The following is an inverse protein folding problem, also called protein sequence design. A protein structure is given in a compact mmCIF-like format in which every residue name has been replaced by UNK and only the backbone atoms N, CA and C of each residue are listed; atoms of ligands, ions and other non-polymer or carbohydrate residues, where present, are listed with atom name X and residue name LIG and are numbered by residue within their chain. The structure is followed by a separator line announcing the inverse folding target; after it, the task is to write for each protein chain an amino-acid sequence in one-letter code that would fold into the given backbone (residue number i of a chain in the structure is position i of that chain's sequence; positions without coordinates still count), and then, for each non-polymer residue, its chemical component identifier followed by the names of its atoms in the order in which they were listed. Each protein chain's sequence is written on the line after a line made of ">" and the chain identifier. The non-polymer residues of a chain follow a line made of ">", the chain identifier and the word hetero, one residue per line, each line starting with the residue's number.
data_IF_516498110263
#
_entry.id   IF_516498110263
#
_cell.length_a   1.000
_cell.length_b   1.000
_cell.length_c   1.000
_cell.angle_alpha   90.00
_cell.angle_beta   90.00
_cell.angle_gamma   90.00
#
_symmetry.space_group_name_H-M   'P 1'
#
loop_
_entity.id
_entity.type
_entity.pdbx_description
1 polymer ?
#
# COMPACT_ATOMS: atom_id res chain seq x y z
N UNK A 1 8.43 -7.19 -6.78
CA UNK A 1 7.92 -6.82 -5.45
C UNK A 1 8.78 -6.21 -4.50
N UNK A 2 10.02 -6.65 -4.10
CA UNK A 2 10.92 -5.87 -2.78
C UNK A 2 11.61 -5.00 -3.73
N UNK A 3 12.04 -4.46 -4.73
CA UNK A 3 12.92 -3.67 -5.70
C UNK A 3 12.00 -2.79 -5.80
N UNK A 4 10.64 -2.68 -6.22
CA UNK A 4 10.24 -1.87 -6.30
C UNK A 4 8.31 -2.06 -5.97
N UNK A 5 7.79 -1.82 -4.97
CA UNK A 5 6.82 -1.72 -4.19
C UNK A 5 5.84 -0.92 -5.17
N UNK A 6 4.82 -0.94 -5.48
CA UNK A 6 3.60 -0.30 -5.96
C UNK A 6 2.44 -0.63 -5.82
N UNK A 7 2.28 -1.30 -4.32
CA UNK A 7 0.59 -1.32 -3.68
C UNK A 7 1.39 -1.01 -2.16
N UNK A 8 0.25 0.56 -1.66
CA UNK A 8 0.68 1.04 -0.56
C UNK A 8 1.10 0.16 0.30
N UNK A 9 -0.02 -1.01 0.64
CA UNK A 9 0.20 -1.83 2.00
C UNK A 9 1.73 -2.21 1.67
N UNK A 10 2.28 -2.74 0.88
CA UNK A 10 3.44 -3.73 0.41
C UNK A 10 4.88 -2.84 0.89
N UNK A 11 4.28 -1.24 0.36
CA UNK A 11 5.49 0.05 0.80
C UNK A 11 5.51 0.05 2.44
N UNK A 12 4.21 0.16 2.74
CA UNK A 12 4.24 0.64 4.62
C UNK A 12 4.84 -1.16 5.01
N UNK A 13 4.70 -2.04 4.53
CA UNK A 13 5.02 -3.51 5.11
C UNK A 13 6.65 -3.20 5.32
N UNK A 14 7.49 -2.85 3.99
CA UNK A 14 8.77 -3.01 4.49
C UNK A 14 9.09 -1.99 4.51
N UNK A 15 9.02 -0.25 4.96
CA UNK A 15 8.91 0.55 5.74
C UNK A 15 9.03 0.41 7.18
N UNK A 16 8.23 -0.88 7.86
CA UNK A 16 7.94 -1.33 9.16
C UNK A 16 8.98 -2.37 9.35
N UNK A 17 9.74 -2.95 7.86
CA UNK A 17 10.81 -3.85 8.87
C UNK A 17 12.02 -3.19 9.25
N UNK A 18 12.64 -3.39 10.23
CA UNK A 18 13.48 -2.68 11.13
C UNK A 18 14.74 -3.46 10.54
N UNK A 19 15.97 -2.42 9.96
CA UNK A 19 16.96 -2.86 9.32
C UNK A 19 18.10 -2.98 10.07
N UNK A 20 19.08 -3.95 9.92
CA UNK A 20 19.99 -4.20 10.99
C UNK A 20 21.27 -3.31 11.04
N UNK A 21 21.69 -2.43 11.86
CA UNK A 21 22.96 -1.61 11.51
C UNK A 21 22.62 -0.25 11.48
N UNK A 22 21.09 -0.06 10.96
CA UNK A 22 20.48 1.17 10.68
C UNK A 22 20.47 1.80 12.57
N UNK A 23 21.45 2.84 13.27
CA UNK A 23 20.15 3.28 14.48
C UNK A 23 19.66 4.50 13.71
N UNK A 24 18.62 4.23 13.84
CA UNK A 24 17.97 5.51 13.27
C UNK A 24 16.86 6.11 14.40
N UNK A 25 17.02 7.15 14.94
CA UNK A 25 16.93 8.07 16.15
C UNK A 25 15.54 8.18 15.52
N UNK A 26 14.99 7.80 14.57
CA UNK A 26 13.58 8.26 13.99
C UNK A 26 12.58 6.46 14.31
N UNK A 27 11.43 6.98 14.62
CA UNK A 27 10.05 6.16 15.01
C UNK A 27 10.24 5.32 14.00
N UNK A 28 9.84 4.21 13.91
CA UNK A 28 9.54 3.16 12.93
C UNK A 28 8.13 3.36 11.98
N UNK A 29 8.62 3.88 10.80
CA UNK A 29 7.07 3.83 9.58
C UNK A 29 6.07 2.78 9.88
N UNK A 30 5.39 2.85 10.85
CA UNK A 30 3.79 2.31 10.51
C UNK A 30 2.76 2.39 9.73
N UNK A 31 1.97 1.86 9.33
CA UNK A 31 0.98 1.72 8.65
C UNK A 31 -0.38 2.16 9.79
N UNK A 32 -0.41 3.74 9.29
CA UNK A 32 -1.41 4.37 10.48
C UNK A 32 -2.66 3.51 10.30
N UNK A 33 -3.75 3.17 11.29
CA UNK A 33 -4.96 2.52 11.58
C UNK A 33 -5.39 1.36 12.00
N UNK A 34 -6.13 0.25 12.39
CA UNK A 34 -5.91 -0.68 12.32
C UNK A 34 -6.45 -1.66 11.50
N UNK A 35 -6.42 -2.76 11.03
CA UNK A 35 -6.55 -3.85 10.15
C UNK A 35 -8.68 -3.71 10.81
N UNK A 36 -9.43 -3.77 9.58
CA UNK A 36 -10.95 -3.99 9.78
C UNK A 36 -11.19 -5.38 10.51
N UNK A 37 -12.24 -5.39 10.68
CA UNK A 37 -12.40 -6.64 11.11
C UNK A 37 -13.38 -7.24 10.04
N UNK A 38 -13.50 -8.36 9.50
CA UNK A 38 -13.44 -9.63 8.07
C UNK A 38 -15.30 -9.18 7.80
N UNK A 39 -16.22 -9.03 8.87
CA UNK A 39 -17.03 -8.46 8.96
C UNK A 39 -17.42 -6.75 8.42
N UNK A 40 -16.84 -5.79 8.67
CA UNK A 40 -16.63 -4.58 8.88
C UNK A 40 -15.67 -4.39 7.30
N UNK A 41 -15.35 -5.18 6.26
CA UNK A 41 -14.80 -4.33 5.63
C UNK A 41 -15.02 -3.65 4.78
N UNK A 42 -14.52 -2.48 4.01
CA UNK A 42 -14.86 -1.75 3.54
C UNK A 42 -15.56 -1.83 1.84
N UNK A 43 -16.97 -1.05 1.69
CA UNK A 43 -16.62 -1.44 0.19
C UNK A 43 -15.59 -0.23 -0.93
N UNK A 44 -15.26 -0.92 -2.06
CA UNK A 44 -14.16 -1.18 -3.16
C UNK A 44 -13.04 -1.75 -1.94
N UNK A 45 -11.84 -1.11 -2.45
CA UNK A 45 -11.02 -1.46 -1.78
C UNK A 45 -10.56 -1.70 -0.49
N UNK A 46 -10.15 -2.90 0.06
CA UNK A 46 -10.12 -3.33 1.71
C UNK A 46 -8.69 -2.79 2.04
N UNK A 47 -8.27 -1.89 1.30
CA UNK A 47 -6.97 -1.09 2.25
C UNK A 47 -7.47 0.12 2.38
N UNK A 48 -8.38 0.78 1.67
CA UNK A 48 -8.78 1.78 1.76
C UNK A 48 -8.80 2.80 2.88
N UNK A 49 -9.31 2.34 4.00
CA UNK A 49 -9.21 2.95 5.29
C UNK A 49 -7.74 3.08 6.42
N UNK A 50 -6.48 2.48 5.73
CA UNK A 50 -5.48 2.43 5.97
C UNK A 50 -4.44 3.13 4.71
N UNK A 51 -5.17 3.34 3.74
CA UNK A 51 -4.33 3.81 2.56
C UNK A 51 -4.15 5.46 2.42
N UNK A 52 -2.50 6.16 2.63
CA UNK A 52 -2.29 6.81 2.14
C UNK A 52 -2.55 8.23 0.51
N UNK A 53 -2.69 7.03 -0.01
CA UNK A 53 -3.20 7.03 -1.61
C UNK A 53 -4.26 7.15 -1.70
N UNK A 54 -5.55 7.06 -0.38
CA UNK A 54 -6.81 6.53 -1.28
C UNK A 54 -7.56 8.01 -2.06
N UNK A 55 -8.00 7.57 -2.95
CA UNK A 55 -9.09 8.37 -4.16
C UNK A 55 -10.35 7.81 -3.63
N UNK A 56 -11.19 8.53 -4.55
CA UNK A 56 -12.98 8.74 -4.43
C UNK A 56 -13.07 7.11 -4.68
N UNK A 57 -12.41 6.66 -6.50
CA UNK A 57 -13.00 5.41 -6.40
C UNK A 57 -12.58 4.37 -5.30
N UNK A 58 -11.41 4.67 -4.87
CA UNK A 58 -10.94 3.21 -3.66
C UNK A 58 -12.62 2.94 -2.98
N UNK A 59 -13.06 3.70 -2.93
CA UNK A 59 -14.42 3.13 -1.65
C UNK A 59 -15.49 2.41 -2.58
N UNK A 60 -16.11 3.38 -3.68
CA UNK A 60 -17.05 2.52 -4.49
C UNK A 60 -16.46 1.11 -5.33
N UNK A 61 -15.30 0.77 -5.47
CA UNK A 61 -14.85 -0.01 -6.55
C UNK A 61 -13.57 -0.85 -5.87
N UNK A 62 -14.13 -2.07 -6.40
CA UNK A 62 -12.34 -2.88 -6.79
C UNK A 62 -11.62 -2.69 -7.49
N UNK A 63 -10.57 -2.80 -7.19
CA UNK A 63 -9.70 -2.33 -8.71
C UNK A 63 -9.32 -3.51 -9.36
N UNK A 64 -8.92 -3.30 -10.76
CA UNK A 64 -8.48 -4.81 -11.95
C UNK A 64 -7.40 -4.82 -11.26
N UNK A 65 -7.26 -6.23 -10.93
CA UNK A 65 -5.64 -6.94 -10.91
C UNK A 65 -5.10 -6.57 -12.24
N UNK A 66 -3.52 -5.74 -12.12
CA UNK A 66 -3.07 -4.99 -13.55
C UNK A 66 -1.40 -5.90 -13.12
N UNK A 67 -1.50 -6.29 -14.77
CA UNK A 67 0.51 -6.55 -14.41
C UNK A 67 0.78 -5.31 -14.52
N UNK A 68 2.09 -5.04 -13.95
CA UNK A 68 3.33 -3.73 -14.17
C UNK A 68 4.09 -4.24 -14.66
N UNK A 69 4.41 -5.39 -15.23
CA UNK A 69 5.66 -5.93 -15.60
C UNK A 69 5.97 -7.11 -15.26
N UNK A 70 7.03 -8.35 -15.99
CA UNK A 70 7.34 -8.78 -15.48
C UNK A 70 6.87 -9.68 -14.44
N UNK A 71 5.31 -10.17 -14.90
CA UNK A 71 4.91 -11.17 -13.94
C UNK A 71 3.85 -10.23 -11.72
N UNK A 72 4.52 -8.69 -12.16
CA UNK A 72 4.44 -8.37 -10.81
C UNK A 72 2.65 -7.58 -10.87
N UNK A 73 1.34 -8.75 -10.31
CA UNK A 73 0.27 -8.22 -10.86
C UNK A 73 0.19 -7.00 -9.52
N UNK A 74 -0.62 -6.07 -9.52
CA UNK A 74 -0.78 -5.10 -8.62
C UNK A 74 -2.51 -4.65 -8.63
N UNK A 75 -3.15 -4.83 -7.58
CA UNK A 75 -5.17 -4.22 -7.56
C UNK A 75 -4.86 -3.06 -6.79
N UNK A 76 -4.38 -1.87 -7.48
CA UNK A 76 -4.34 -0.21 -6.93
C UNK A 76 -5.06 0.63 -7.67
N UNK A 77 -5.92 1.66 -7.54
CA UNK A 77 -6.35 2.44 -8.43
C UNK A 77 -5.35 3.50 -8.97
N UNK A 78 -4.10 3.68 -7.69
CA UNK A 78 -3.20 4.71 -8.18
C UNK A 78 -1.94 3.97 -8.87
N UNK A 79 -1.36 4.89 -9.60
CA UNK A 79 -0.20 4.15 -10.08
C UNK A 79 0.82 4.87 -9.65
N UNK A 80 1.87 4.29 -8.31
CA UNK A 80 3.21 4.62 -7.91
C UNK A 80 4.21 4.68 -8.21
N UNK A 81 4.33 4.26 -9.43
CA UNK A 81 5.40 4.38 -10.17
C UNK A 81 5.34 5.88 -10.58
N UNK A 82 4.33 6.13 -10.73
CA UNK A 82 4.30 7.87 -11.24
C UNK A 82 4.79 8.78 -10.38
N UNK A 83 3.94 8.52 -8.95
CA UNK A 83 3.96 9.13 -7.89
C UNK A 83 5.85 9.60 -7.41
N UNK A 84 6.54 8.80 -7.77
CA UNK A 84 8.00 8.74 -7.21
C UNK A 84 8.50 9.55 -7.70
N UNK A 85 7.87 10.31 -8.67
CA UNK A 85 8.81 11.13 -9.87
C UNK A 85 8.83 13.16 -9.39
N UNK A 86 8.68 12.69 -7.98
CA UNK A 86 8.33 14.18 -7.45
C UNK A 86 9.23 14.53 -6.54
#
# INVERSE_FOLDING_TARGET
>A
LFANPLHPYTIGLLESIPRFGEVKEDRLRTIKGAVPKLSELPAGCKFNPRCKYIIEKCNNAEPELIDTGGGHLVRCWVDLNKSKSK
#
